data_IF_692116896778
#
_entry.id   IF_692116896778
#
_cell.length_a   1.000
_cell.length_b   1.000
_cell.length_c   1.000
_cell.angle_alpha   90.00
_cell.angle_beta   90.00
_cell.angle_gamma   90.00
#
_symmetry.space_group_name_H-M   'P 1'
#
loop_
_entity.id
_entity.type
_entity.pdbx_description
1 polymer ?
#
# COMPACT_ATOMS: atom_id res chain seq x y z
N UNK A 1 41.75 -12.21 30.48
CA UNK A 1 40.84 -11.39 29.65
C UNK A 1 39.67 -11.13 30.08
N UNK A 2 39.18 -10.33 30.18
CA UNK A 2 37.77 -9.89 30.69
C UNK A 2 36.80 -10.54 29.92
N UNK A 3 35.52 -10.95 30.52
CA UNK A 3 34.60 -11.35 29.69
C UNK A 3 34.11 -10.41 29.04
N UNK A 4 33.99 -10.33 27.73
CA UNK A 4 33.06 -9.41 26.61
C UNK A 4 31.48 -9.38 27.09
N UNK A 5 30.60 -8.85 27.85
CA UNK A 5 29.07 -8.68 28.07
C UNK A 5 28.97 -7.91 26.78
N UNK A 6 28.55 -8.70 25.80
CA UNK A 6 27.47 -8.15 24.77
C UNK A 6 26.11 -8.58 25.42
N UNK A 7 25.02 -7.53 25.88
CA UNK A 7 23.69 -7.79 26.27
C UNK A 7 23.11 -8.03 24.57
N UNK A 8 23.35 -9.54 24.13
CA UNK A 8 22.23 -10.08 23.40
C UNK A 8 20.80 -9.74 23.57
N UNK A 9 20.63 -8.57 23.79
CA UNK A 9 19.08 -8.14 23.82
C UNK A 9 18.75 -8.88 22.34
N UNK A 10 17.49 -9.91 21.89
CA UNK A 10 17.20 -9.88 20.16
C UNK A 10 15.93 -8.54 20.35
N UNK A 11 15.95 -8.60 19.34
CA UNK A 11 14.82 -7.08 19.32
C UNK A 11 13.49 -7.91 19.97
N UNK A 12 12.56 -7.07 20.36
CA UNK A 12 11.43 -7.64 20.89
C UNK A 12 10.63 -8.07 19.79
N UNK A 13 10.70 -8.88 19.23
CA UNK A 13 9.30 -9.23 18.02
C UNK A 13 8.02 -8.73 18.05
N UNK A 14 7.61 -8.23 19.38
CA UNK A 14 6.46 -7.80 19.53
C UNK A 14 6.26 -6.01 18.83
N UNK A 15 7.56 -5.51 18.96
CA UNK A 15 7.45 -3.94 18.96
C UNK A 15 6.80 -4.61 16.84
N UNK A 16 6.45 -3.09 17.09
CA UNK A 16 5.61 -2.67 15.67
C UNK A 16 4.40 -4.14 14.91
N UNK A 17 4.19 -5.24 15.80
CA UNK A 17 3.11 -5.91 15.69
C UNK A 17 1.93 -5.23 15.77
N UNK A 18 0.74 -5.50 14.75
CA UNK A 18 -0.91 -5.18 14.88
C UNK A 18 -1.05 -6.13 16.18
N UNK A 19 -1.86 -4.82 17.28
CA UNK A 19 -2.45 -5.57 18.53
C UNK A 19 -3.83 -4.96 17.94
N UNK A 20 -4.30 -4.05 17.05
CA UNK A 20 -5.66 -3.59 16.83
C UNK A 20 -5.44 -3.00 15.51
N UNK A 21 -6.88 -2.79 14.79
CA UNK A 21 -6.98 -2.61 13.48
C UNK A 21 -7.89 -1.81 13.01
N UNK A 22 -7.93 -0.75 12.15
CA UNK A 22 -9.24 -0.23 11.65
C UNK A 22 -9.10 0.36 10.28
N UNK A 23 -9.69 -0.52 9.79
CA UNK A 23 -9.70 -0.60 8.06
C UNK A 23 -10.31 0.76 7.66
N UNK A 24 -9.36 1.76 6.98
CA UNK A 24 -10.31 2.42 5.92
C UNK A 24 -10.57 2.59 4.60
N UNK A 25 -11.14 2.36 4.00
CA UNK A 25 -11.19 2.70 2.33
C UNK A 25 -11.06 3.55 1.66
N UNK A 26 -9.73 3.94 1.52
CA UNK A 26 -9.43 5.05 0.42
C UNK A 26 -9.97 5.13 -0.65
N UNK A 27 -10.49 6.08 -1.30
CA UNK A 27 -11.53 6.51 -2.00
C UNK A 27 -10.81 7.96 -3.07
N UNK A 28 -10.98 8.19 -4.32
CA UNK A 28 -11.21 9.84 -4.37
C UNK A 28 -12.16 10.94 -3.79
N UNK A 29 -13.12 10.32 -3.57
CA UNK A 29 -13.88 11.27 -2.57
C UNK A 29 -13.32 11.48 -0.81
N UNK A 30 -12.64 9.91 -0.45
CA UNK A 30 -12.04 10.38 0.90
C UNK A 30 -10.57 9.77 0.32
N UNK A 31 -9.56 10.65 -0.09
CA UNK A 31 -7.96 10.13 -0.49
C UNK A 31 -7.04 10.63 0.74
N UNK A 32 -6.17 10.06 0.45
CA UNK A 32 -4.97 9.98 1.21
C UNK A 32 -4.89 10.52 2.57
N UNK A 33 -4.71 12.51 1.98
CA UNK A 33 -4.98 13.20 3.01
C UNK A 33 -5.46 13.49 4.06
N UNK A 34 -7.22 13.55 3.44
CA UNK A 34 -8.56 13.18 4.23
C UNK A 34 -8.28 11.71 5.65
N UNK A 35 -7.44 10.97 5.07
CA UNK A 35 -7.33 9.39 5.83
C UNK A 35 -6.35 10.30 6.77
N UNK A 36 -4.98 10.96 6.21
CA UNK A 36 -4.49 11.43 7.67
C UNK A 36 -4.72 12.24 8.70
N UNK A 37 -6.33 13.11 8.47
CA UNK A 37 -6.79 13.66 9.51
C UNK A 37 -7.13 12.84 10.56
N UNK A 38 -7.58 11.43 10.02
CA UNK A 38 -7.89 9.84 11.00
C UNK A 38 -6.98 9.96 12.19
N UNK A 39 -5.59 10.29 12.15
CA UNK A 39 -4.50 9.81 12.44
C UNK A 39 -4.68 9.77 14.20
N UNK A 40 -5.41 11.35 14.71
CA UNK A 40 -5.27 11.24 15.97
C UNK A 40 -6.32 11.17 16.80
N UNK A 41 -7.55 11.00 15.95
CA UNK A 41 -8.72 9.95 16.42
C UNK A 41 -8.36 8.89 16.39
N UNK A 42 -7.70 7.94 15.56
CA UNK A 42 -7.60 6.50 15.75
C UNK A 42 -6.64 6.20 16.70
N UNK A 43 -5.71 6.90 16.86
CA UNK A 43 -4.72 6.78 18.45
C UNK A 43 -5.51 7.29 19.84
N UNK A 44 -6.57 7.65 20.12
CA UNK A 44 -7.70 8.04 21.11
C UNK A 44 -8.49 6.67 20.99
N UNK A 45 -8.75 5.99 19.67
CA UNK A 45 -9.67 5.27 19.59
C UNK A 45 -8.94 3.61 20.54
N UNK A 46 -7.52 3.70 20.56
CA UNK A 46 -6.48 3.18 20.85
C UNK A 46 -6.15 1.95 19.90
N UNK A 47 -6.20 2.02 18.59
CA UNK A 47 -5.99 0.83 17.83
C UNK A 47 -4.44 0.96 17.46
N UNK A 48 -3.17 0.56 17.13
CA UNK A 48 -1.96 0.04 16.94
C UNK A 48 -2.02 0.64 15.51
N UNK A 49 -2.57 -0.13 14.61
CA UNK A 49 -2.57 0.12 12.77
C UNK A 49 -3.81 0.67 12.25
N UNK A 50 -3.43 1.95 11.49
CA UNK A 50 -4.57 2.13 10.07
C UNK A 50 -4.53 0.87 9.11
N UNK A 51 -4.94 0.12 8.96
CA UNK A 51 -5.31 -0.95 7.69
C UNK A 51 -6.29 -0.30 6.60
N UNK A 52 -5.27 0.21 5.31
CA UNK A 52 -6.08 0.72 3.78
C UNK A 52 -6.17 -0.54 2.98
N UNK A 53 -7.44 0.04 2.08
CA UNK A 53 -7.87 -0.72 0.93
C UNK A 53 -6.69 -0.85 -0.06
N UNK A 54 -6.35 -1.25 -0.90
CA UNK A 54 -5.08 -1.25 -1.80
C UNK A 54 -4.69 0.33 -2.55
N UNK A 55 -3.59 0.81 -2.62
CA UNK A 55 -3.42 1.96 -2.86
C UNK A 55 -2.62 2.44 -4.49
N UNK A 56 -2.00 1.07 -4.49
CA UNK A 56 -1.65 0.69 -6.55
C UNK A 56 -2.66 1.36 -7.78
N UNK A 57 -1.94 2.41 -8.49
CA UNK A 57 -3.27 2.86 -9.40
C UNK A 57 -3.65 1.57 -10.35
N UNK A 58 -5.36 1.90 -9.78
CA UNK A 58 -6.21 1.05 -10.42
C UNK A 58 -6.88 1.32 -11.52
N UNK A 59 -7.64 0.35 -12.42
CA UNK A 59 -8.70 0.85 -13.34
C UNK A 59 -9.58 2.02 -13.12
N UNK A 60 -9.54 3.10 -14.27
CA UNK A 60 -10.06 4.46 -13.79
C UNK A 60 -11.31 4.13 -14.07
N UNK A 61 -12.01 4.80 -12.89
CA UNK A 61 -13.34 4.79 -11.64
C UNK A 61 -13.84 3.99 -10.73
N UNK A 62 -12.47 2.94 -10.44
CA UNK A 62 -12.24 2.15 -9.22
C UNK A 62 -12.73 2.60 -7.76
N UNK A 63 -14.07 2.06 -7.44
CA UNK A 63 -13.72 2.38 -6.02
C UNK A 63 -13.24 1.95 -5.13
N UNK A 64 -12.67 0.43 -5.07
CA UNK A 64 -12.25 -0.50 -4.24
C UNK A 64 -10.47 -1.01 -4.50
N UNK A 65 -9.54 -0.19 -5.57
CA UNK A 65 -8.68 -0.53 -6.00
C UNK A 65 -7.81 -2.05 -5.72
N UNK A 66 -8.79 -3.26 -6.26
CA UNK A 66 -8.34 -4.09 -5.98
C UNK A 66 -8.39 -4.71 -7.70
N UNK A 67 -8.85 -3.95 -8.80
CA UNK A 67 -8.20 -3.98 -10.29
C UNK A 67 -6.82 -3.29 -10.38
N UNK A 68 -5.87 -3.30 -10.01
CA UNK A 68 -4.29 -2.85 -10.31
C UNK A 68 -4.33 -2.79 -11.81
N UNK A 69 -3.76 -1.75 -12.37
CA UNK A 69 -2.79 -1.66 -13.60
C UNK A 69 -1.94 -1.15 -14.05
N UNK A 70 -1.31 -0.54 -12.34
CA UNK A 70 0.43 -0.52 -12.31
C UNK A 70 0.51 -0.44 -11.05
N UNK A 71 1.28 -1.48 -10.62
CA UNK A 71 1.94 -1.81 -9.71
C UNK A 71 3.29 -0.78 -9.17
N UNK A 72 3.77 -0.05 -9.88
CA UNK A 72 4.57 0.86 -9.66
C UNK A 72 4.40 2.57 -8.73
N UNK A 73 3.13 2.05 -8.91
CA UNK A 73 2.83 4.17 -9.03
C UNK A 73 1.86 3.92 -7.76
N UNK A 74 1.81 4.33 -6.74
CA UNK A 74 0.28 5.17 -5.79
C UNK A 74 -0.52 5.86 -6.61
N UNK A 75 -2.10 5.57 -6.38
CA UNK A 75 -2.94 6.29 -7.28
C UNK A 75 -2.91 7.16 -7.35
N UNK A 76 -2.84 8.14 -8.46
CA UNK A 76 -3.11 9.56 -8.53
C UNK A 76 -4.39 10.20 -8.31
N UNK A 77 -5.70 9.23 -8.26
CA UNK A 77 -6.64 9.75 -8.04
C UNK A 77 -6.80 9.55 -6.21
N UNK A 78 -6.64 8.69 -5.74
CA UNK A 78 -6.14 8.74 -4.22
C UNK A 78 -5.21 10.05 -3.71
N UNK A 79 -4.68 10.65 -4.37
CA UNK A 79 -3.68 11.35 -4.18
C UNK A 79 -1.91 11.27 -4.25
N UNK A 80 -1.82 10.20 -4.89
CA UNK A 80 -0.89 9.70 -5.20
C UNK A 80 0.72 9.88 -4.27
N UNK A 81 1.69 9.98 -4.53
CA UNK A 81 3.17 9.73 -3.61
C UNK A 81 2.93 10.37 -2.47
N UNK A 82 2.41 12.40 -2.84
CA UNK A 82 2.17 13.23 -2.10
C UNK A 82 1.28 12.95 -0.56
N UNK A 83 0.14 12.04 -1.02
CA UNK A 83 -0.95 11.84 -0.22
C UNK A 83 -0.77 10.74 0.87
N UNK A 84 0.37 9.73 0.22
CA UNK A 84 1.10 8.68 0.60
C UNK A 84 2.21 9.47 1.69
N UNK A 85 3.00 10.30 1.64
CA UNK A 85 3.81 10.70 2.56
C UNK A 85 3.11 11.30 3.78
N UNK A 86 2.23 12.18 3.40
CA UNK A 86 1.60 13.10 4.25
C UNK A 86 0.55 11.56 4.86
N UNK A 87 -0.22 11.17 4.92
CA UNK A 87 -0.36 9.95 5.44
C UNK A 87 0.81 9.23 6.35
N UNK A 88 1.65 8.87 5.86
CA UNK A 88 2.69 8.14 6.69
C UNK A 88 2.86 9.18 7.91
N UNK A 89 3.17 10.48 7.55
CA UNK A 89 3.59 11.53 8.33
C UNK A 89 2.94 11.71 10.01
N UNK A 90 1.93 12.03 9.28
CA UNK A 90 0.85 12.07 10.04
C UNK A 90 0.22 10.83 11.15
N UNK A 91 0.86 9.60 10.76
CA UNK A 91 0.59 7.98 11.52
C UNK A 91 1.36 8.00 12.56
N UNK A 92 2.96 8.54 11.96
CA UNK A 92 4.31 8.77 12.75
C UNK A 92 3.85 9.20 13.63
N UNK A 93 3.34 11.02 13.79
CA UNK A 93 2.82 11.67 14.56
C UNK A 93 2.16 10.91 16.39
N UNK A 94 1.30 10.42 15.13
CA UNK A 94 0.52 9.36 16.25
C UNK A 94 1.08 8.22 16.61
N UNK A 95 1.86 7.84 16.44
CA UNK A 95 2.53 6.53 16.69
C UNK A 95 1.91 5.74 16.18
N UNK A 96 1.43 5.68 15.35
CA UNK A 96 0.69 4.15 14.35
C UNK A 96 1.22 3.89 13.91
N UNK A 97 1.03 2.94 13.62
CA UNK A 97 1.47 1.72 12.27
C UNK A 97 0.51 1.98 11.13
N UNK A 98 1.07 1.22 9.89
CA UNK A 98 -0.04 1.26 8.90
C UNK A 98 0.44 -0.55 8.16
N UNK A 99 -0.79 -1.04 7.79
CA UNK A 99 -1.43 -1.59 6.98
C UNK A 99 -1.61 -1.76 5.78
N UNK A 100 -1.30 -2.31 4.93
CA UNK A 100 -1.69 -2.11 2.90
C UNK A 100 -2.32 -3.34 2.71
N UNK A 101 -3.45 -3.37 2.36
CA UNK A 101 -3.87 -4.21 1.26
C UNK A 101 -3.65 -4.07 -0.26
N UNK A 102 -2.75 -5.56 -0.29
CA UNK A 102 -1.91 -5.82 -1.92
C UNK A 102 -2.76 -6.56 -2.76
N UNK A 103 -2.66 -6.97 -4.03
CA UNK A 103 -3.40 -7.82 -4.70
C UNK A 103 -2.15 -8.25 -5.92
N UNK A 104 -1.89 -9.61 -5.31
CA UNK A 104 -0.38 -9.63 -6.05
C UNK A 104 -0.89 -10.90 -7.08
N UNK A 105 -2.45 -11.38 -6.99
CA UNK A 105 -2.28 -12.43 -7.65
C UNK A 105 -2.92 -12.48 -8.71
N UNK A 106 -3.42 -10.94 -9.47
CA UNK A 106 -4.20 -10.92 -10.41
C UNK A 106 -4.02 -9.19 -10.95
N UNK A 107 -4.15 -8.73 -12.14
CA UNK A 107 -3.91 -7.38 -12.54
C UNK A 107 -5.39 -6.70 -13.42
N UNK A 108 -5.86 -5.79 -13.44
CA UNK A 108 -6.73 -5.10 -14.22
C UNK A 108 -6.10 -5.14 -15.78
N UNK A 109 -7.29 -5.55 -16.39
CA UNK A 109 -6.88 -5.53 -18.12
C UNK A 109 -8.00 -5.61 -18.81
N UNK A 110 -9.06 -4.83 -17.88
CA UNK A 110 -10.26 -4.68 -18.76
C UNK A 110 -10.40 -3.02 -19.76
N UNK A 111 -9.52 -2.40 -19.30
CA UNK A 111 -8.93 -1.49 -20.55
C UNK A 111 -7.30 -1.78 -20.78
N UNK A 112 -7.10 -3.07 -21.93
CA UNK A 112 -6.11 -3.48 -22.00
C UNK A 112 -4.33 -1.90 -21.88
N UNK A 113 -4.74 -0.82 -22.40
CA UNK A 113 -3.70 -0.02 -22.49
C UNK A 113 -3.71 0.72 -21.54
N UNK A 114 -4.39 0.52 -20.48
CA UNK A 114 -4.46 1.55 -19.09
C UNK A 114 -3.48 0.53 -17.91
N UNK A 115 -3.21 -0.91 -18.28
CA UNK A 115 -1.97 -1.86 -17.66
C UNK A 115 -1.28 -1.68 -19.10
N UNK A 116 0.25 -0.72 -18.03
CA UNK A 116 1.32 -1.13 -19.36
C UNK A 116 2.13 -2.14 -19.43
N UNK A 117 2.35 -2.86 -18.70
CA UNK A 117 2.89 -3.89 -18.33
C UNK A 117 2.02 -4.99 -19.53
N UNK A 118 0.84 -5.43 -19.15
CA UNK A 118 -0.31 -5.89 -20.14
C UNK A 118 -0.18 -5.73 -21.73
N UNK A 119 -0.36 -3.94 -21.69
CA UNK A 119 -0.23 -3.86 -23.38
C UNK A 119 1.15 -4.20 -24.08
N UNK A 120 1.98 -3.91 -23.39
CA UNK A 120 3.42 -4.47 -23.68
C UNK A 120 3.41 -6.06 -24.21
N UNK A 121 3.06 -6.94 -23.41
CA UNK A 121 2.60 -8.28 -24.04
C UNK A 121 1.98 -8.26 -24.87
N UNK A 122 0.78 -7.68 -25.69
CA UNK A 122 0.14 -7.62 -26.03
C UNK A 122 0.29 -7.36 -27.94
N UNK A 123 1.75 -6.29 -27.49
CA UNK A 123 1.97 -5.82 -28.71
C UNK A 123 3.28 -6.94 -29.35
N UNK A 124 3.55 -7.40 -28.32
CA UNK A 124 5.46 -8.18 -28.22
C UNK A 124 5.13 -9.56 -27.92
N UNK A 125 4.10 -10.43 -27.43
CA UNK A 125 4.22 -11.60 -27.43
C UNK A 125 5.20 -11.86 -26.37
N UNK A 126 5.65 -13.26 -26.31
CA UNK A 126 6.97 -13.65 -25.79
C UNK A 126 8.02 -12.89 -25.80
N UNK A 127 8.39 -11.82 -26.26
CA UNK A 127 9.36 -11.17 -26.87
C UNK A 127 8.97 -10.06 -26.00
N UNK A 128 8.15 -9.74 -24.92
CA UNK A 128 8.00 -8.87 -24.23
C UNK A 128 8.90 -8.92 -23.11
N UNK A 129 9.01 -8.27 -22.02
CA UNK A 129 9.97 -7.99 -20.57
C UNK A 129 9.08 -8.45 -19.62
N UNK A 130 7.75 -8.40 -19.88
CA UNK A 130 7.00 -8.42 -19.34
C UNK A 130 6.22 -9.90 -19.47
N UNK A 131 6.41 -10.44 -19.86
CA UNK A 131 5.83 -11.81 -20.40
C UNK A 131 6.04 -12.79 -19.05
N UNK A 132 6.67 -13.02 -18.39
CA UNK A 132 6.51 -13.38 -17.49
C UNK A 132 5.90 -13.41 -16.17
N UNK A 133 5.39 -11.84 -16.34
CA UNK A 133 4.28 -11.62 -15.49
C UNK A 133 3.12 -12.55 -15.36
N UNK A 134 2.82 -12.62 -16.41
CA UNK A 134 1.21 -13.39 -17.11
C UNK A 134 2.05 -14.83 -17.26
N UNK A 135 2.67 -15.18 -17.18
CA UNK A 135 3.15 -16.69 -17.40
C UNK A 135 3.15 -17.23 -19.08
N UNK A 136 3.59 -16.49 -20.16
CA UNK A 136 3.71 -16.60 -21.54
C UNK A 136 4.93 -16.43 -21.64
#
# INVERSE_FOLDING_TARGET
MPPSDHPTTAPDRTEGLPSGTYRVQVRPDFPLKATAELADYLADLGISHLYTAPLLTATLGSEHGYDVVDHGQVNPALGGEEGRLALRAALDGAGLGLVIDIVPNHAGVGVPSANPTWWDVLKHGEQSEYATFYDI
#
